data_IF_057593210592
#
_entry.id   IF_057593210592
#
_cell.length_a   1.000
_cell.length_b   1.000
_cell.length_c   1.000
_cell.angle_alpha   90.00
_cell.angle_beta   90.00
_cell.angle_gamma   90.00
#
_symmetry.space_group_name_H-M   'P 1'
#
loop_
_entity.id
_entity.type
_entity.pdbx_description
1 polymer ?
#
# COMPACT_ATOMS: atom_id res chain seq x y z
N UNK A 1 -6.21 7.97 -37.60
CA UNK A 1 -5.24 6.62 -37.00
C UNK A 1 -4.87 5.39 -37.42
N UNK A 2 -4.09 4.61 -38.15
CA UNK A 2 -4.25 3.38 -38.43
C UNK A 2 -4.60 1.92 -37.41
N UNK A 3 -4.86 0.84 -37.67
CA UNK A 3 -5.20 -0.19 -36.90
C UNK A 3 -4.03 -0.62 -35.66
N UNK A 4 -2.57 -0.89 -36.11
CA UNK A 4 -1.85 -0.79 -35.16
C UNK A 4 -1.95 0.03 -33.86
N UNK A 5 -2.15 1.55 -34.30
CA UNK A 5 -2.34 2.29 -33.50
C UNK A 5 -3.24 2.11 -32.58
N UNK A 6 -4.13 1.79 -33.17
CA UNK A 6 -5.62 1.65 -32.16
C UNK A 6 -5.84 0.36 -31.39
N UNK A 7 -4.57 -0.66 -30.99
CA UNK A 7 -4.17 -1.37 -31.00
C UNK A 7 -3.23 -1.18 -29.68
N UNK A 8 -2.90 -0.68 -29.64
CA UNK A 8 -1.58 0.27 -28.56
C UNK A 8 -2.60 0.94 -27.78
N UNK A 9 -3.21 1.95 -28.73
CA UNK A 9 -4.17 2.63 -27.92
C UNK A 9 -5.08 2.07 -26.70
N UNK A 10 -5.41 0.54 -26.85
CA UNK A 10 -6.61 -0.22 -26.49
C UNK A 10 -5.51 -0.70 -25.11
N UNK A 11 -4.41 -1.34 -25.40
CA UNK A 11 -3.67 -1.78 -24.48
C UNK A 11 -3.54 -0.73 -23.47
N UNK A 12 -2.82 0.17 -23.91
CA UNK A 12 -2.47 1.51 -22.64
C UNK A 12 -4.11 2.29 -22.18
N UNK A 13 -5.51 2.05 -22.93
CA UNK A 13 -6.82 2.58 -22.53
C UNK A 13 -7.13 2.87 -21.27
N UNK A 14 -6.52 1.83 -20.18
CA UNK A 14 -7.15 2.16 -18.93
C UNK A 14 -5.83 2.86 -18.17
N UNK A 15 -4.61 3.16 -18.19
CA UNK A 15 -3.75 3.73 -18.08
C UNK A 15 -4.01 5.06 -18.60
N UNK A 16 -4.54 6.14 -19.03
CA UNK A 16 -5.32 6.91 -20.45
C UNK A 16 -5.86 7.40 -19.06
N UNK A 17 -7.15 6.48 -19.30
CA UNK A 17 -8.21 6.74 -18.25
C UNK A 17 -8.07 7.64 -16.70
N UNK A 18 -7.24 6.71 -16.55
CA UNK A 18 -6.78 6.98 -14.94
C UNK A 18 -6.11 7.77 -14.42
N UNK A 19 -5.29 8.26 -15.73
CA UNK A 19 -4.05 9.48 -15.39
C UNK A 19 -4.17 10.78 -16.03
N UNK A 20 -4.80 10.84 -17.67
CA UNK A 20 -4.94 11.45 -18.19
C UNK A 20 -5.88 12.50 -17.89
N UNK A 21 -5.88 14.01 -17.59
CA UNK A 21 -6.63 14.92 -17.74
C UNK A 21 -7.10 15.52 -19.11
N UNK A 22 -8.27 15.19 -19.71
CA UNK A 22 -7.89 16.19 -21.21
C UNK A 22 -8.00 17.30 -21.49
N UNK A 23 -8.40 18.20 -20.56
CA UNK A 23 -8.42 20.01 -20.75
C UNK A 23 -6.78 20.54 -21.43
N UNK A 24 -5.92 19.48 -20.38
CA UNK A 24 -4.19 20.35 -20.88
C UNK A 24 -3.83 19.87 -22.23
N UNK A 25 -4.84 18.76 -23.12
CA UNK A 25 -4.04 17.89 -23.97
C UNK A 25 -5.04 18.73 -25.13
N UNK A 26 -5.99 18.71 -24.90
CA UNK A 26 -7.26 19.04 -25.40
C UNK A 26 -6.79 20.66 -26.53
N UNK A 27 -6.19 21.47 -25.62
CA UNK A 27 -5.97 22.96 -25.82
C UNK A 27 -4.20 23.04 -27.24
N UNK A 28 -4.24 21.97 -26.96
CA UNK A 28 -2.48 21.67 -27.76
C UNK A 28 -3.80 21.04 -28.62
N UNK A 29 -4.50 19.98 -29.21
CA UNK A 29 -4.81 19.57 -29.99
C UNK A 29 -5.70 20.16 -31.19
N UNK A 30 -6.37 20.91 -30.19
CA UNK A 30 -7.20 22.73 -30.93
C UNK A 30 -5.99 23.41 -31.69
N UNK A 31 -4.89 23.51 -30.87
CA UNK A 31 -4.24 25.29 -31.74
C UNK A 31 -3.72 24.11 -32.74
N UNK A 32 -3.41 22.66 -32.95
CA UNK A 32 -2.84 22.00 -33.87
C UNK A 32 -4.08 21.61 -35.15
N UNK A 33 -5.19 21.95 -35.07
CA UNK A 33 -5.75 21.84 -35.87
C UNK A 33 -6.77 20.32 -35.56
N UNK A 34 -6.60 19.42 -34.77
CA UNK A 34 -6.92 17.75 -34.71
C UNK A 34 -8.26 17.89 -34.21
N UNK A 35 -8.28 18.78 -33.15
CA UNK A 35 -9.68 19.10 -32.00
C UNK A 35 -10.49 20.53 -32.92
N UNK A 36 -11.94 20.43 -33.23
CA UNK A 36 -12.50 21.85 -32.71
C UNK A 36 -13.32 22.32 -31.96
N UNK A 37 -13.68 23.50 -31.89
CA UNK A 37 -14.01 23.98 -30.92
C UNK A 37 -15.67 23.06 -30.38
N UNK A 38 -16.33 22.38 -31.29
CA UNK A 38 -17.59 21.80 -30.77
C UNK A 38 -16.93 20.54 -29.90
N UNK A 39 -15.78 20.07 -30.44
CA UNK A 39 -15.67 18.59 -29.64
C UNK A 39 -14.85 18.82 -28.31
N UNK A 40 -13.98 20.16 -28.13
CA UNK A 40 -13.48 20.94 -26.98
C UNK A 40 -15.06 20.96 -26.45
N UNK A 41 -15.20 21.68 -26.38
CA UNK A 41 -16.68 22.05 -25.83
C UNK A 41 -17.57 20.65 -25.22
N UNK A 42 -17.64 19.54 -26.21
CA UNK A 42 -18.41 18.25 -25.61
C UNK A 42 -17.54 17.99 -24.20
N UNK A 43 -16.07 17.85 -24.54
CA UNK A 43 -15.32 17.32 -23.46
C UNK A 43 -15.46 17.62 -22.08
N UNK A 44 -15.04 19.34 -22.29
CA UNK A 44 -15.01 20.34 -21.17
C UNK A 44 -16.65 20.22 -20.44
N UNK A 45 -17.69 19.86 -20.95
CA UNK A 45 -19.06 19.71 -20.22
C UNK A 45 -18.74 18.73 -19.34
N UNK A 46 -18.05 17.41 -19.55
CA UNK A 46 -18.10 16.27 -18.92
C UNK A 46 -17.60 16.46 -17.61
N UNK A 47 -18.18 16.51 -16.61
CA UNK A 47 -17.95 16.72 -14.99
C UNK A 47 -16.81 15.94 -14.60
N UNK A 48 -16.90 14.72 -14.62
CA UNK A 48 -15.93 13.55 -13.88
C UNK A 48 -14.53 13.48 -15.17
N UNK A 49 -13.51 13.67 -14.65
CA UNK A 49 -12.06 13.54 -15.62
C UNK A 49 -12.23 12.28 -15.70
N UNK A 50 -12.52 10.87 -15.52
CA UNK A 50 -12.27 9.96 -16.50
C UNK A 50 -13.28 9.44 -17.07
N UNK A 51 -14.57 10.25 -17.19
CA UNK A 51 -15.29 9.92 -18.34
C UNK A 51 -15.02 11.01 -19.29
N UNK A 52 -14.33 12.04 -18.81
CA UNK A 52 -13.71 12.94 -20.30
C UNK A 52 -13.03 11.95 -20.75
N UNK A 53 -11.97 11.64 -20.21
CA UNK A 53 -10.77 10.97 -20.62
C UNK A 53 -11.32 9.33 -21.58
N UNK A 54 -12.55 8.92 -20.67
CA UNK A 54 -12.72 7.79 -21.82
C UNK A 54 -13.18 8.44 -23.20
N UNK A 55 -14.21 9.47 -23.13
CA UNK A 55 -14.67 10.00 -24.58
C UNK A 55 -13.34 10.68 -24.96
N UNK A 56 -12.49 11.30 -24.67
CA UNK A 56 -11.29 11.99 -25.42
C UNK A 56 -10.74 10.70 -26.05
N UNK A 57 -10.40 9.77 -25.61
CA UNK A 57 -9.90 8.48 -26.17
C UNK A 57 -10.40 7.97 -27.48
N UNK A 58 -12.25 7.91 -27.00
CA UNK A 58 -12.75 7.07 -28.01
C UNK A 58 -12.50 8.31 -28.72
N UNK A 59 -13.21 9.31 -28.73
CA UNK A 59 -12.33 10.58 -30.36
C UNK A 59 -10.71 10.44 -30.76
N UNK A 60 -10.15 10.55 -30.21
CA UNK A 60 -8.51 10.10 -30.64
C UNK A 60 -8.66 8.67 -31.54
N UNK A 61 -9.26 7.21 -31.31
CA UNK A 61 -9.55 6.50 -31.81
C UNK A 61 -10.49 6.84 -33.24
N UNK A 62 -11.39 7.63 -33.27
CA UNK A 62 -12.09 8.40 -34.41
C UNK A 62 -12.07 9.14 -35.30
N UNK A 63 -10.78 9.70 -34.95
CA UNK A 63 -10.08 11.19 -35.68
C UNK A 63 -9.39 10.26 -36.86
N UNK A 64 -9.38 10.75 -38.44
CA UNK A 64 -9.04 10.42 -39.41
C UNK A 64 -7.45 11.73 -39.60
N UNK A 65 -7.63 12.33 -39.32
CA UNK A 65 -6.77 13.23 -39.08
C UNK A 65 -5.78 12.98 -37.81
N UNK A 66 -6.28 12.15 -37.09
CA UNK A 66 -5.22 12.48 -35.44
C UNK A 66 -4.19 10.94 -36.00
N UNK A 67 -2.97 11.33 -35.48
CA UNK A 67 -1.70 10.00 -35.97
C UNK A 67 -1.22 9.90 -34.20
N UNK A 68 -0.89 8.96 -33.66
CA UNK A 68 -0.10 8.35 -32.81
C UNK A 68 0.99 9.22 -32.20
N UNK A 69 1.74 10.12 -33.78
CA UNK A 69 3.01 11.07 -32.96
C UNK A 69 2.48 12.43 -32.76
N UNK A 70 1.29 13.03 -33.60
CA UNK A 70 0.39 14.03 -32.59
C UNK A 70 0.43 13.73 -31.11
N UNK A 71 -0.51 12.73 -31.13
CA UNK A 71 -1.00 12.29 -29.71
C UNK A 71 0.46 12.15 -29.16
N UNK A 72 1.44 11.63 -29.18
CA UNK A 72 2.45 11.01 -28.26
C UNK A 72 3.15 13.13 -28.09
N UNK A 73 3.29 13.84 -29.12
CA UNK A 73 3.66 15.03 -28.81
C UNK A 73 3.06 15.84 -28.03
N UNK A 74 1.25 16.02 -28.42
CA UNK A 74 0.76 16.54 -27.23
C UNK A 74 0.60 16.07 -25.62
N UNK A 75 0.94 14.36 -25.20
CA UNK A 75 1.32 14.34 -24.02
C UNK A 75 2.34 14.82 -23.70
N UNK A 76 3.50 15.05 -24.11
CA UNK A 76 5.06 15.67 -23.64
C UNK A 76 4.91 16.93 -23.47
N UNK A 77 4.00 17.63 -24.55
CA UNK A 77 3.99 19.16 -24.41
C UNK A 77 3.04 19.32 -23.34
N UNK A 78 2.39 19.06 -22.93
CA UNK A 78 1.53 19.20 -21.60
C UNK A 78 1.53 18.76 -20.42
N UNK A 79 2.96 18.37 -19.77
CA UNK A 79 3.27 17.31 -18.44
C UNK A 79 2.79 16.38 -18.83
N UNK A 80 2.58 15.26 -20.10
CA UNK A 80 2.13 13.93 -19.75
C UNK A 80 3.09 13.05 -20.24
N UNK A 81 4.60 13.29 -20.16
CA UNK A 81 5.38 12.97 -20.98
C UNK A 81 5.57 11.52 -20.55
N UNK A 82 4.65 10.97 -19.57
CA UNK A 82 5.32 9.38 -18.99
C UNK A 82 4.01 8.92 -20.07
N UNK A 83 2.68 9.29 -19.91
CA UNK A 83 1.64 8.59 -20.99
C UNK A 83 2.53 8.36 -22.38
N UNK A 84 2.76 9.51 -23.22
CA UNK A 84 4.06 9.16 -24.40
C UNK A 84 4.99 7.88 -24.23
N UNK A 85 5.53 7.79 -23.06
CA UNK A 85 6.53 6.81 -22.95
C UNK A 85 6.02 5.62 -22.77
N UNK A 86 4.96 5.40 -22.18
CA UNK A 86 3.90 4.24 -22.17
C UNK A 86 3.35 3.94 -23.53
N UNK A 87 3.12 5.28 -23.85
CA UNK A 87 2.62 4.38 -25.84
C UNK A 87 3.78 4.02 -26.34
N UNK A 88 5.01 4.91 -26.02
CA UNK A 88 5.89 4.20 -27.19
C UNK A 88 6.77 2.75 -26.52
N UNK A 89 6.45 2.55 -25.50
CA UNK A 89 7.25 1.09 -24.94
C UNK A 89 6.17 0.20 -25.25
N UNK A 90 4.95 0.04 -25.10
CA UNK A 90 3.63 -0.36 -25.83
C UNK A 90 3.85 -0.61 -27.12
N UNK A 91 4.52 -0.09 -28.12
CA UNK A 91 4.74 -0.56 -29.47
C UNK A 91 5.87 -1.14 -29.26
N UNK A 92 6.47 -1.74 -28.40
CA UNK A 92 8.15 -2.29 -28.83
C UNK A 92 7.79 -3.64 -27.70
N UNK A 93 7.48 -4.04 -27.03
CA UNK A 93 7.01 -5.15 -25.58
C UNK A 93 5.76 -5.78 -25.15
N UNK A 94 5.65 -6.78 -24.75
CA UNK A 94 4.75 -7.05 -24.06
C UNK A 94 4.83 -7.34 -22.31
N UNK A 95 5.23 -6.56 -21.94
CA UNK A 95 5.31 -6.22 -20.56
C UNK A 95 4.82 -4.88 -19.83
N UNK A 96 3.90 -5.30 -19.28
CA UNK A 96 2.83 -4.31 -18.38
C UNK A 96 3.61 -3.79 -17.63
N UNK A 97 3.99 -2.50 -17.57
CA UNK A 97 4.15 -1.64 -16.23
C UNK A 97 2.87 -1.02 -16.22
N UNK A 98 2.69 -1.84 -15.39
CA UNK A 98 1.15 -1.17 -14.47
C UNK A 98 2.14 0.02 -13.93
N UNK A 99 1.34 1.24 -13.93
CA UNK A 99 1.50 2.33 -12.61
C UNK A 99 0.89 2.29 -11.36
N UNK A 100 1.68 1.93 -10.54
CA UNK A 100 1.70 2.09 -9.14
C UNK A 100 0.49 3.67 -9.10
N UNK A 101 -1.09 2.82 -8.74
CA UNK A 101 -1.90 4.30 -8.49
C UNK A 101 -1.87 5.03 -7.41
N UNK A 102 -1.82 6.82 -8.06
CA UNK A 102 -1.89 7.74 -7.51
C UNK A 102 -1.88 7.43 -5.63
N UNK A 103 -1.20 6.92 -4.46
CA UNK A 103 -1.50 6.92 -4.15
C UNK A 103 -1.67 7.75 -3.02
N UNK A 104 -1.14 9.13 -2.97
CA UNK A 104 -1.59 10.32 -2.16
C UNK A 104 -2.53 11.11 -2.29
N UNK A 105 -3.66 10.56 -2.30
CA UNK A 105 -4.97 11.32 -2.58
C UNK A 105 -5.40 11.70 -0.81
N UNK A 106 -5.89 12.77 -1.12
CA UNK A 106 -6.32 13.45 0.30
C UNK A 106 -7.50 12.22 0.91
N UNK A 107 -8.09 11.09 0.20
CA UNK A 107 -9.12 10.14 0.82
C UNK A 107 -7.74 9.38 1.54
N UNK A 108 -7.28 8.72 0.60
CA UNK A 108 -5.61 7.97 1.21
C UNK A 108 -5.72 8.33 2.97
N UNK A 109 -4.87 9.72 2.85
CA UNK A 109 -4.44 10.59 4.07
C UNK A 109 -5.72 9.86 5.33
N UNK A 110 -6.93 10.26 4.94
CA UNK A 110 -8.04 9.73 5.98
C UNK A 110 -7.89 8.55 6.08
N UNK A 111 -7.57 7.42 5.39
CA UNK A 111 -7.54 6.41 5.69
C UNK A 111 -6.21 5.95 6.80
N UNK A 112 -5.20 6.47 6.01
CA UNK A 112 -3.87 6.51 7.06
C UNK A 112 -4.05 6.75 8.32
N UNK A 113 -4.65 7.88 8.73
CA UNK A 113 -4.69 8.39 9.74
C UNK A 113 -5.46 7.94 10.61
N UNK A 114 -6.64 7.38 10.34
CA UNK A 114 -7.98 6.20 10.79
C UNK A 114 -6.90 5.09 11.27
N UNK A 115 -6.02 4.37 10.52
CA UNK A 115 -5.54 3.40 11.01
C UNK A 115 -4.82 2.82 11.97
N UNK A 116 -3.98 4.30 11.70
CA UNK A 116 -2.92 4.39 12.74
C UNK A 116 -3.85 5.09 14.24
N UNK A 117 -4.79 5.40 14.24
CA UNK A 117 -5.24 5.61 15.28
C UNK A 117 -6.04 4.21 15.72
N UNK A 118 -6.60 3.08 15.22
CA UNK A 118 -6.93 1.97 15.84
C UNK A 118 -5.44 1.11 16.08
N UNK A 119 -4.46 1.65 15.38
CA UNK A 119 -2.86 0.96 15.97
C UNK A 119 -2.55 1.38 17.35
N UNK A 120 -2.84 2.74 17.27
CA UNK A 120 -2.76 3.55 18.85
C UNK A 120 -3.73 2.51 19.98
N UNK A 121 -4.55 2.53 19.82
CA UNK A 121 -5.91 1.83 20.41
C UNK A 121 -5.69 1.01 21.15
N UNK A 122 -5.03 -0.19 19.99
CA UNK A 122 -4.23 -1.86 20.19
C UNK A 122 -3.52 -2.11 20.92
N UNK A 123 -2.68 -1.14 20.92
CA UNK A 123 -1.32 -0.97 21.40
C UNK A 123 -1.08 -0.63 23.15
N UNK A 124 -1.80 0.90 22.84
CA UNK A 124 -2.41 1.43 24.42
C UNK A 124 -3.06 0.47 25.32
N UNK A 125 -3.74 -0.53 24.76
CA UNK A 125 -4.49 -1.56 25.63
C UNK A 125 -5.99 -0.72 25.52
N UNK A 126 -6.06 0.08 24.94
CA UNK A 126 -7.79 0.51 25.06
C UNK A 126 -8.55 -0.18 24.12
N UNK A 127 -9.21 -1.39 24.57
CA UNK A 127 -9.71 -2.61 23.57
C UNK A 127 -10.78 -2.15 23.36
N UNK A 128 -11.64 -1.73 24.60
CA UNK A 128 -12.89 -0.47 24.55
C UNK A 128 -13.26 -0.09 22.97
N UNK A 129 -12.34 1.24 23.34
CA UNK A 129 -12.95 2.24 22.18
C UNK A 129 -12.54 1.77 20.91
N UNK A 130 -11.45 0.66 20.86
CA UNK A 130 -10.83 0.02 19.83
C UNK A 130 -12.25 -0.96 19.05
N UNK A 131 -12.40 -1.80 19.47
CA UNK A 131 -14.20 -2.44 19.14
C UNK A 131 -15.30 -1.97 18.70
N UNK A 132 -15.12 -0.56 19.70
CA UNK A 132 -16.24 0.32 19.56
C UNK A 132 -15.94 1.09 17.95
N UNK A 133 -14.80 1.27 17.72
CA UNK A 133 -14.50 2.03 16.16
C UNK A 133 -14.54 1.05 15.37
N UNK A 134 -14.18 -0.12 15.33
CA UNK A 134 -14.48 -1.23 14.27
C UNK A 134 -15.37 -1.83 14.32
N UNK A 135 -16.57 -1.56 15.08
CA UNK A 135 -18.06 -2.21 15.00
C UNK A 135 -19.04 -0.71 14.11
N UNK A 136 -18.14 0.07 14.52
CA UNK A 136 -18.72 1.46 13.21
C UNK A 136 -18.44 1.36 12.37
N UNK A 137 -17.13 0.84 12.06
CA UNK A 137 -16.84 0.52 10.23
C UNK A 137 -17.94 -0.37 9.96
N UNK A 138 -17.74 -1.49 10.62
CA UNK A 138 -18.91 -2.90 10.08
C UNK A 138 -20.21 -2.66 9.50
N UNK A 139 -20.46 -2.00 10.86
CA UNK A 139 -22.00 -1.00 10.31
C UNK A 139 -22.36 -0.11 9.31
N UNK A 140 -21.53 0.27 9.36
CA UNK A 140 -21.58 1.59 8.26
C UNK A 140 -21.36 0.83 6.76
N UNK A 141 -20.38 -0.11 6.92
CA UNK A 141 -20.12 -0.90 5.34
C UNK A 141 -21.34 -1.59 5.29
N UNK A 142 -22.27 -2.68 6.50
CA UNK A 142 -23.63 -2.89 6.51
C UNK A 142 -24.93 -2.28 5.83
N UNK A 143 -24.81 -0.89 6.14
CA UNK A 143 -25.93 0.12 5.66
C UNK A 143 -25.58 0.24 4.19
N UNK A 144 -24.30 0.25 4.00
CA UNK A 144 -23.93 0.91 2.45
C UNK A 144 -23.92 0.05 1.70
N UNK A 145 -23.65 -1.03 1.78
CA UNK A 145 -23.96 -2.31 1.29
C UNK A 145 -25.54 -2.89 0.99
N UNK A 146 -26.25 -2.61 2.12
CA UNK A 146 -28.13 -2.73 1.47
C UNK A 146 -28.72 -1.78 1.32
N UNK A 147 -27.98 -0.29 0.63
CA UNK A 147 -28.54 0.87 0.76
C UNK A 147 -28.69 1.18 -0.87
N UNK A 148 -27.87 0.63 -1.54
CA UNK A 148 -27.68 0.65 -3.14
C UNK A 148 -27.38 2.05 -3.63
N UNK A 149 -26.93 2.72 -2.44
CA UNK A 149 -26.02 3.70 -2.91
C UNK A 149 -24.42 3.63 -3.13
N UNK A 150 -24.19 3.75 -4.40
CA UNK A 150 -23.11 3.14 -5.32
C UNK A 150 -21.88 4.20 -5.00
N UNK A 151 -22.42 5.86 -5.03
CA UNK A 151 -20.93 6.89 -4.73
C UNK A 151 -21.04 6.84 -3.10
N UNK A 152 -21.08 5.88 -2.19
CA UNK A 152 -20.77 6.07 -0.77
C UNK A 152 -20.28 4.71 -0.74
N UNK A 153 -20.13 3.75 -1.31
CA UNK A 153 -19.96 2.12 -1.20
C UNK A 153 -18.21 2.23 -1.20
N UNK A 154 -17.30 2.55 -1.88
CA UNK A 154 -15.47 2.58 -2.19
C UNK A 154 -15.48 2.84 -0.89
N UNK A 155 -15.91 4.36 -0.40
CA UNK A 155 -15.26 4.77 0.92
C UNK A 155 -15.68 3.75 2.21
N UNK A 156 -17.26 3.50 2.28
CA UNK A 156 -17.17 2.36 3.60
C UNK A 156 -16.46 1.38 3.50
N UNK A 157 -15.90 0.32 2.39
CA UNK A 157 -15.50 -0.53 2.01
C UNK A 157 -14.38 -0.50 2.50
N UNK A 158 -13.45 0.81 2.34
CA UNK A 158 -12.28 1.65 2.40
C UNK A 158 -11.67 1.06 3.65
N UNK A 159 -12.43 2.15 4.32
CA UNK A 159 -12.73 2.23 6.01
C UNK A 159 -12.79 1.05 6.65
N UNK A 160 -13.66 -0.03 6.24
CA UNK A 160 -14.19 -1.19 7.09
C UNK A 160 -12.33 -2.33 6.39
N UNK A 161 -12.31 -2.19 5.68
CA UNK A 161 -10.89 -3.10 5.22
C UNK A 161 -10.10 -2.61 5.99
N UNK A 162 -9.59 -1.21 6.26
CA UNK A 162 -8.51 -0.71 7.01
C UNK A 162 -9.13 -1.32 8.62
N UNK A 163 -10.30 -1.11 9.46
CA UNK A 163 -10.61 -1.87 10.50
C UNK A 163 -10.71 -3.25 10.53
N UNK A 164 -10.83 -3.81 9.37
CA UNK A 164 -10.03 -5.68 9.45
C UNK A 164 -8.88 -5.86 9.36
N UNK A 165 -8.09 -4.56 8.79
CA UNK A 165 -6.81 -5.05 8.42
C UNK A 165 -6.04 -4.27 10.47
N UNK A 166 -6.68 -3.89 10.93
CA UNK A 166 -6.67 -3.09 12.75
C UNK A 166 -6.83 -4.13 13.18
N UNK A 167 -8.08 -5.44 13.26
CA UNK A 167 -8.24 -6.03 13.61
C UNK A 167 -7.05 -7.32 13.80
N UNK A 168 -6.90 -7.67 12.64
CA UNK A 168 -6.17 -8.76 12.47
C UNK A 168 -4.30 -8.68 13.35
N UNK A 169 -3.77 -7.06 13.39
CA UNK A 169 -2.88 -6.47 14.35
C UNK A 169 -3.16 -6.52 16.03
N UNK A 170 -4.64 -6.14 16.20
CA UNK A 170 -5.22 -6.43 17.61
C UNK A 170 -5.09 -7.81 17.91
N UNK A 171 -5.70 -8.93 17.37
CA UNK A 171 -5.44 -10.30 17.70
C UNK A 171 -4.33 -10.30 17.89
N UNK A 172 -3.67 -10.54 17.39
CA UNK A 172 -1.94 -10.36 16.66
C UNK A 172 -1.44 -10.21 18.33
N UNK A 173 -1.57 -8.83 18.90
CA UNK A 173 -0.99 -8.12 19.94
C UNK A 173 -1.50 -9.00 21.31
N UNK A 174 -3.07 -9.31 21.32
CA UNK A 174 -3.08 -10.11 22.23
C UNK A 174 -3.27 -11.87 22.39
N UNK A 175 -2.29 -12.07 21.38
CA UNK A 175 -1.78 -13.39 20.85
C UNK A 175 -3.17 -14.14 20.94
N UNK A 176 -4.72 -13.74 19.97
CA UNK A 176 -5.03 -14.70 19.95
C UNK A 176 -4.59 -15.83 18.39
N UNK A 177 -4.22 -17.10 18.71
CA UNK A 177 -3.97 -18.32 18.19
C UNK A 177 -5.43 -18.59 17.31
N UNK A 178 -6.34 -18.45 17.49
CA UNK A 178 -7.60 -18.61 16.41
C UNK A 178 -8.13 -17.68 14.99
N UNK A 179 -6.99 -16.83 15.16
CA UNK A 179 -7.31 -15.49 14.46
C UNK A 179 -7.82 -16.22 12.88
N UNK A 180 -6.33 -17.48 12.17
CA UNK A 180 -6.70 -17.88 11.23
C UNK A 180 -8.23 -18.44 11.17
N UNK A 181 -8.53 -18.73 12.02
CA UNK A 181 -10.02 -19.61 11.93
C UNK A 181 -11.22 -18.91 12.06
N UNK A 182 -10.64 -17.37 12.11
CA UNK A 182 -12.01 -16.54 11.87
C UNK A 182 -12.46 -16.16 10.92
N UNK A 183 -13.53 -15.49 10.12
CA UNK A 183 -14.51 -14.84 9.26
C UNK A 183 -13.43 -13.83 8.23
N UNK A 184 -12.52 -13.14 9.35
CA UNK A 184 -11.91 -11.77 9.04
C UNK A 184 -11.37 -11.51 7.40
N UNK A 185 -10.87 -12.69 7.42
CA UNK A 185 -10.00 -13.21 6.22
C UNK A 185 -11.08 -13.27 5.00
N UNK A 186 -12.01 -14.38 5.03
CA UNK A 186 -13.32 -14.28 4.27
C UNK A 186 -13.85 -12.88 3.87
N UNK A 187 -14.14 -11.93 5.13
CA UNK A 187 -14.81 -10.49 4.86
C UNK A 187 -13.46 -9.49 4.20
N UNK A 188 -11.95 -9.53 4.40
CA UNK A 188 -11.09 -8.85 3.48
C UNK A 188 -11.65 -9.09 2.18
N UNK A 189 -11.77 -10.29 1.91
CA UNK A 189 -11.30 -10.84 0.35
C UNK A 189 -12.58 -10.08 -0.50
N UNK A 190 -14.07 -10.77 0.09
CA UNK A 190 -15.15 -10.23 0.05
C UNK A 190 -15.14 -8.58 -0.01
N UNK A 191 -14.23 -7.61 0.71
CA UNK A 191 -14.58 -6.54 0.46
C UNK A 191 -13.68 -5.96 -1.17
N UNK A 192 -12.78 -6.95 -1.84
CA UNK A 192 -12.26 -6.31 -2.78
C UNK A 192 -12.69 -5.58 -4.15
N UNK A 193 -13.94 -6.57 -4.47
CA UNK A 193 -14.59 -5.49 -5.21
C UNK A 193 -14.86 -4.17 -4.88
N UNK A 194 -14.79 -3.77 -4.11
CA UNK A 194 -15.96 -2.86 -3.31
C UNK A 194 -14.40 -1.58 -2.81
N UNK A 195 -13.23 -1.58 -2.94
CA UNK A 195 -11.79 -1.01 -2.89
C UNK A 195 -11.52 0.36 -3.66
N UNK A 196 -11.05 1.03 -3.29
CA UNK A 196 -10.04 2.04 -4.34
C UNK A 196 -8.85 1.68 -4.44
N UNK A 197 -7.97 0.77 -3.93
CA UNK A 197 -6.65 0.09 -4.44
C UNK A 197 -7.32 -1.28 -4.94
N UNK A 198 -6.72 -1.68 -6.06
CA UNK A 198 -6.91 -2.62 -6.29
C UNK A 198 -6.25 -4.25 -5.76
N UNK A 199 -4.63 -3.59 -5.21
CA UNK A 199 -3.38 -4.12 -5.03
C UNK A 199 -3.23 -4.34 -4.24
N UNK A 200 -3.91 -3.71 -3.35
CA UNK A 200 -3.42 -3.61 -1.40
C UNK A 200 -4.20 -4.35 -0.58
N UNK A 201 -5.73 -4.63 -0.98
CA UNK A 201 -6.45 -5.64 -0.43
C UNK A 201 -5.80 -6.98 0.01
N UNK A 202 -5.30 -7.54 -1.29
CA UNK A 202 -5.21 -9.06 -1.77
C UNK A 202 -3.47 -8.82 -0.90
N UNK A 203 -2.89 -7.93 -0.86
CA UNK A 203 -1.52 -7.79 -0.35
C UNK A 203 -1.27 -8.02 1.10
N UNK A 204 -2.23 -6.97 1.62
CA UNK A 204 -2.51 -7.27 3.35
C UNK A 204 -3.27 -8.17 3.53
N UNK A 205 -4.11 -9.01 2.91
CA UNK A 205 -4.88 -9.83 3.53
C UNK A 205 -4.25 -11.16 3.51
N UNK A 206 -3.04 -11.17 2.30
CA UNK A 206 -1.93 -12.02 2.33
C UNK A 206 -1.29 -12.63 3.38
N UNK A 207 -0.53 -11.00 3.88
CA UNK A 207 0.67 -11.09 4.90
C UNK A 207 -0.34 -11.14 6.55
N UNK A 208 -1.12 -10.99 6.06
CA UNK A 208 -2.07 -11.18 7.86
C UNK A 208 -2.00 -13.09 7.84
N UNK A 209 -2.58 -13.32 6.85
CA UNK A 209 -3.24 -14.39 6.79
C UNK A 209 -1.93 -15.35 7.19
N UNK A 210 -0.92 -15.66 6.95
CA UNK A 210 0.45 -15.68 6.84
C UNK A 210 0.96 -15.70 8.09
N UNK A 211 1.12 -14.36 8.62
CA UNK A 211 1.10 -14.37 10.18
C UNK A 211 0.09 -14.94 11.37
N UNK A 212 -1.07 -14.96 10.73
CA UNK A 212 -1.93 -15.88 11.70
C UNK A 212 -1.10 -17.63 11.45
N UNK A 213 -1.22 -17.81 10.62
CA UNK A 213 -0.64 -19.30 10.54
C UNK A 213 0.16 -19.79 11.40
N UNK A 214 1.29 -18.83 11.54
CA UNK A 214 2.72 -19.28 12.22
C UNK A 214 2.00 -18.66 13.86
N UNK A 215 1.41 -17.77 13.85
CA UNK A 215 0.48 -17.83 15.35
C UNK A 215 0.09 -19.02 15.59
N UNK A 216 -0.81 -20.04 15.34
CA UNK A 216 -1.67 -20.88 14.78
C UNK A 216 -0.55 -22.11 15.35
N UNK A 217 0.00 -22.37 14.32
CA UNK A 217 1.42 -23.06 14.24
C UNK A 217 2.77 -22.66 14.07
N UNK A 218 3.55 -22.81 14.90
CA UNK A 218 5.20 -22.17 15.05
C UNK A 218 5.54 -22.97 13.42
N UNK A 219 5.56 -24.71 13.23
CA UNK A 219 5.99 -25.33 12.09
C UNK A 219 5.99 -24.65 10.74
N UNK A 220 5.08 -23.71 10.63
CA UNK A 220 4.49 -23.79 9.50
C UNK A 220 5.01 -22.63 8.73
N UNK A 221 6.64 -22.11 9.28
CA UNK A 221 7.53 -20.96 8.76
C UNK A 221 7.14 -21.01 7.35
N UNK A 222 7.29 -21.85 7.07
CA UNK A 222 7.80 -21.87 5.59
C UNK A 222 6.20 -21.73 4.54
N UNK A 223 5.20 -21.86 4.36
CA UNK A 223 3.74 -22.08 4.71
C UNK A 223 3.55 -20.87 4.51
N UNK A 224 4.43 -20.09 5.88
CA UNK A 224 3.83 -18.18 6.37
C UNK A 224 4.29 -17.28 5.54
N UNK A 225 5.85 -18.03 5.65
CA UNK A 225 6.80 -17.17 4.36
C UNK A 225 6.22 -17.07 2.74
N UNK A 226 5.68 -18.60 2.29
CA UNK A 226 4.91 -18.31 1.33
C UNK A 226 4.09 -16.90 0.78
N UNK A 227 3.02 -16.88 1.68
CA UNK A 227 1.88 -16.04 1.81
C UNK A 227 2.69 -14.37 1.55
N UNK A 228 3.92 -14.30 2.60
CA UNK A 228 4.48 -13.49 2.29
C UNK A 228 5.61 -12.65 1.34
N UNK A 229 5.83 -14.06 0.63
CA UNK A 229 6.27 -13.44 -0.42
C UNK A 229 5.37 -13.59 -1.99
N UNK A 230 4.34 -14.27 -1.80
CA UNK A 230 3.10 -13.79 -3.01
C UNK A 230 2.67 -12.07 -2.37
N UNK A 231 2.53 -11.82 -1.31
CA UNK A 231 1.96 -10.45 -1.13
C UNK A 231 3.47 -9.39 -1.34
N UNK A 232 4.29 -10.05 -1.20
CA UNK A 232 5.49 -9.09 -2.12
C UNK A 232 5.86 -9.57 -3.53
N UNK A 233 5.60 -9.86 -3.99
CA UNK A 233 5.55 -9.95 -5.55
C UNK A 233 4.05 -9.01 -6.15
N UNK A 234 3.76 -8.15 -5.16
CA UNK A 234 2.50 -7.40 -5.97
C UNK A 234 3.29 -5.22 -5.39
N UNK A 235 4.47 -6.07 -5.01
CA UNK A 235 5.51 -4.78 -4.47
C UNK A 235 5.93 -3.82 -5.92
N UNK A 236 5.77 -4.52 -7.10
CA UNK A 236 6.01 -3.79 -8.53
C UNK A 236 4.92 -3.05 -8.68
N UNK A 237 3.57 -3.36 -8.17
CA UNK A 237 2.20 -2.93 -8.96
C UNK A 237 2.07 -1.91 -7.86
N UNK A 238 2.68 -1.31 -6.73
CA UNK A 238 2.25 -0.49 -5.74
C UNK A 238 3.69 0.05 -4.76
N UNK A 239 3.23 1.52 -4.74
CA UNK A 239 4.14 2.64 -4.58
C UNK A 239 4.96 2.63 -3.03
N UNK A 240 5.80 2.37 -2.49
CA UNK A 240 6.03 2.28 -1.17
C UNK A 240 5.59 3.01 -0.01
N UNK A 241 4.76 2.25 0.75
CA UNK A 241 3.84 2.90 1.61
C UNK A 241 4.05 2.10 3.00
N UNK A 242 3.21 2.69 3.97
CA UNK A 242 2.16 1.68 5.29
C UNK A 242 2.79 0.31 4.99
N UNK A 243 1.77 -0.17 3.76
CA UNK A 243 1.10 -1.13 3.57
C UNK A 243 2.54 -2.17 3.07
N UNK A 244 3.12 -1.95 2.05
CA UNK A 244 4.49 -2.72 2.03
C UNK A 244 5.38 -2.69 2.92
N UNK A 245 5.86 -1.34 3.70
CA UNK A 245 6.59 -1.40 4.89
C UNK A 245 5.74 -2.67 6.39
N UNK A 246 4.86 -2.44 6.19
CA UNK A 246 3.64 -3.65 7.07
C UNK A 246 4.17 -4.98 6.79
N UNK A 247 4.43 -5.28 5.45
CA UNK A 247 4.54 -6.41 5.11
C UNK A 247 5.81 -7.03 4.96
N UNK A 248 6.72 -6.05 5.06
CA UNK A 248 8.81 -6.28 5.36
C UNK A 248 8.68 -6.17 6.70
N UNK A 249 8.03 -5.93 7.81
CA UNK A 249 7.88 -5.37 9.07
C UNK A 249 7.55 -7.34 9.73
N UNK A 250 6.01 -7.60 9.12
CA UNK A 250 5.99 -8.62 9.25
C UNK A 250 7.00 -9.87 8.67
N UNK A 251 7.31 -9.99 7.67
CA UNK A 251 8.39 -10.72 6.61
C UNK A 251 9.45 -10.70 8.23
N UNK A 252 10.21 -9.50 8.80
CA UNK A 252 10.37 -9.45 9.15
C UNK A 252 10.78 -10.01 10.70
N UNK A 253 9.46 -10.48 11.26
CA UNK A 253 9.39 -10.90 12.41
C UNK A 253 9.16 -12.58 12.35
N UNK A 254 8.78 -12.93 11.06
CA UNK A 254 8.62 -14.45 10.69
C UNK A 254 10.49 -14.74 10.43
N UNK A 255 11.45 -13.76 9.72
CA UNK A 255 12.45 -14.33 9.77
C UNK A 255 12.94 -13.84 11.58
N UNK A 256 13.03 -12.94 12.33
CA UNK A 256 13.17 -13.14 13.28
C UNK A 256 13.14 -14.64 14.80
N UNK A 257 11.86 -15.22 13.89
CA UNK A 257 11.84 -16.62 15.09
C UNK A 257 12.36 -17.33 14.19
N UNK A 258 12.64 -17.40 13.11
CA UNK A 258 13.87 -18.25 12.28
C UNK A 258 15.13 -18.52 13.01
N UNK A 259 15.16 -16.70 13.06
CA UNK A 259 16.57 -16.11 13.63
C UNK A 259 17.16 -17.17 14.74
N UNK A 260 16.02 -17.07 16.01
CA UNK A 260 16.18 -17.71 17.34
C UNK A 260 15.89 -19.21 17.55
N UNK A 261 15.22 -19.95 16.22
CA UNK A 261 15.37 -21.26 16.56
C UNK A 261 17.08 -21.94 15.73
N UNK A 262 17.32 -21.12 14.84
CA UNK A 262 18.11 -21.47 14.12
C UNK A 262 19.99 -21.24 14.07
N UNK A 263 19.95 -20.12 14.37
CA UNK A 263 20.88 -19.16 14.52
C UNK A 263 21.67 -19.04 13.13
N UNK A 264 21.81 -18.81 11.69
CA UNK A 264 21.64 -19.27 10.69
C UNK A 264 22.91 -18.21 10.20
N UNK A 265 23.60 -17.71 9.83
CA UNK A 265 25.13 -16.80 9.80
C UNK A 265 24.10 -16.24 7.99
N UNK A 266 24.68 -14.87 8.45
CA UNK A 266 23.76 -13.61 7.33
C UNK A 266 22.76 -13.53 7.63
N UNK A 267 21.73 -14.57 8.50
CA UNK A 267 20.26 -13.96 8.66
C UNK A 267 19.80 -12.56 9.35
N UNK A 268 21.00 -12.42 10.52
CA UNK A 268 21.00 -10.92 11.17
C UNK A 268 21.21 -10.30 10.07
N UNK A 269 21.71 -9.74 8.91
CA UNK A 269 22.07 -8.73 7.98
C UNK A 269 21.01 -9.02 6.99
N UNK A 270 20.48 -9.35 6.94
CA UNK A 270 19.05 -10.11 6.10
C UNK A 270 17.60 -9.38 6.97
N UNK A 271 17.74 -9.54 8.12
CA UNK A 271 17.21 -8.49 8.54
C UNK A 271 17.35 -7.03 9.47
N UNK A 272 18.37 -6.79 9.12
CA UNK A 272 18.64 -5.53 9.25
C UNK A 272 18.28 -4.62 7.96
N UNK A 273 18.69 -5.44 6.65
CA UNK A 273 18.19 -4.99 5.44
C UNK A 273 16.86 -4.76 5.34
N UNK A 274 16.03 -6.00 5.76
CA UNK A 274 14.49 -5.99 5.46
C UNK A 274 13.82 -4.97 6.49
N UNK A 275 14.41 -4.75 7.80
CA UNK A 275 14.13 -3.63 8.56
C UNK A 275 14.67 -2.29 8.02
N UNK A 276 15.32 -1.84 7.65
CA UNK A 276 15.63 -0.75 6.59
C UNK A 276 15.38 -0.43 5.83
N UNK A 277 14.66 -1.00 4.46
CA UNK A 277 13.58 -1.32 3.97
C UNK A 277 12.45 -0.71 4.23
N UNK A 278 11.47 -1.43 5.35
CA UNK A 278 10.60 -0.99 5.94
C UNK A 278 10.30 0.47 6.94
N UNK A 279 11.35 0.68 7.18
CA UNK A 279 11.45 2.69 7.64
C UNK A 279 11.85 3.09 6.38
N UNK A 280 12.05 3.03 5.08
CA UNK A 280 12.03 3.98 3.86
C UNK A 280 10.63 3.72 3.01
N UNK A 281 10.12 2.48 3.51
CA UNK A 281 8.73 2.22 3.04
C UNK A 281 7.82 3.51 3.94
N UNK A 282 8.34 3.45 5.09
CA UNK A 282 7.43 4.28 6.49
C UNK A 282 7.63 5.42 6.36
N UNK A 283 8.74 5.87 5.89
CA UNK A 283 8.84 7.62 5.48
C UNK A 283 8.21 8.06 4.70
N UNK A 284 7.47 7.53 3.38
CA UNK A 284 7.14 8.15 2.22
C UNK A 284 5.32 9.02 3.49
N UNK A 285 5.12 8.30 4.34
CA UNK A 285 3.79 8.53 5.19
C UNK A 285 4.15 10.61 5.31
N UNK A 286 5.53 10.72 5.64
CA UNK A 286 5.78 12.04 6.82
C UNK A 286 5.01 12.84 6.05
N UNK A 287 5.01 12.82 5.00
CA UNK A 287 4.27 14.07 4.05
C UNK A 287 2.65 14.32 4.38
N UNK A 288 2.29 13.17 5.25
CA UNK A 288 1.19 13.36 5.10
C UNK A 288 0.51 13.36 6.98
N UNK A 289 1.46 12.54 7.79
CA UNK A 289 1.25 12.58 9.19
C UNK A 289 2.55 12.09 9.82
N UNK A 290 3.40 12.95 10.24
CA UNK A 290 4.98 12.77 10.55
C UNK A 290 4.67 11.19 12.07
N UNK A 291 3.54 11.71 12.55
CA UNK A 291 3.83 10.53 13.77
C UNK A 291 3.07 9.27 13.61
N UNK A 292 2.67 9.02 12.35
CA UNK A 292 2.71 7.77 11.45
C UNK A 292 3.96 7.31 11.71
N UNK A 293 4.75 7.89 10.39
CA UNK A 293 6.22 7.13 10.29
C UNK A 293 7.03 7.37 11.60
N UNK A 294 7.06 8.29 12.53
CA UNK A 294 7.51 7.92 14.07
C UNK A 294 7.02 7.23 14.44
N UNK A 295 5.52 6.59 15.00
CA UNK A 295 5.22 5.46 15.47
C UNK A 295 6.09 4.28 15.15
N UNK A 296 5.61 3.72 13.35
CA UNK A 296 6.26 2.47 12.49
C UNK A 296 7.85 2.64 13.11
N UNK A 297 8.71 3.63 12.71
CA UNK A 297 10.19 3.78 12.41
C UNK A 297 10.42 3.33 14.17
N UNK A 298 10.15 3.72 15.31
CA UNK A 298 10.48 3.44 16.87
C UNK A 298 9.82 1.77 17.21
N UNK A 299 8.85 1.45 16.19
CA UNK A 299 8.66 -0.30 16.42
C UNK A 299 9.94 -0.99 15.78
N UNK A 300 10.22 -0.54 14.79
CA UNK A 300 11.20 -1.25 14.00
C UNK A 300 12.50 -1.14 14.37
N UNK A 301 12.95 0.05 14.84
CA UNK A 301 14.25 0.27 16.05
C UNK A 301 13.95 -0.57 17.18
N UNK A 302 13.27 -0.51 17.97
CA UNK A 302 13.41 -1.18 18.76
C UNK A 302 13.41 -2.63 18.79
N UNK A 303 13.23 -3.34 17.61
CA UNK A 303 13.08 -4.67 17.39
C UNK A 303 14.31 -4.66 16.37
N UNK A 304 15.21 -4.33 15.91
CA UNK A 304 16.68 -3.83 15.68
C UNK A 304 17.68 -3.89 16.63
N UNK A 305 17.41 -3.34 17.94
CA UNK A 305 18.07 -3.30 18.93
C UNK A 305 18.07 -4.62 19.80
N UNK A 306 17.25 -5.35 20.13
CA UNK A 306 16.94 -6.60 20.51
C UNK A 306 17.32 -7.64 19.71
N UNK A 307 17.21 -7.12 18.55
CA UNK A 307 18.23 -8.35 17.61
C UNK A 307 19.55 -7.95 17.38
N UNK A 308 20.06 -7.05 17.59
CA UNK A 308 21.56 -6.46 17.75
C UNK A 308 22.02 -7.09 19.20
N UNK A 309 20.94 -6.89 20.13
CA UNK A 309 21.38 -7.42 21.47
C UNK A 309 21.14 -8.79 21.59
N UNK A 310 21.00 -9.61 21.15
CA UNK A 310 20.61 -11.10 21.72
C UNK A 310 19.32 -11.17 22.24
N UNK A 311 18.39 -10.22 22.10
CA UNK A 311 17.13 -10.79 22.34
C UNK A 311 15.67 -10.81 21.54
N UNK A 312 15.28 -11.87 21.59
CA UNK A 312 14.09 -12.69 20.68
C UNK A 312 12.68 -11.93 20.88
N UNK A 313 11.94 -12.15 20.28
CA UNK A 313 11.14 -11.17 19.93
C UNK A 313 9.86 -11.69 21.19
N UNK A 314 9.96 -12.41 22.10
CA UNK A 314 9.53 -12.45 23.79
C UNK A 314 10.35 -11.82 24.57
N UNK A 315 11.46 -11.38 24.44
CA UNK A 315 12.23 -10.95 25.54
C UNK A 315 13.35 -11.86 25.73
N UNK A 316 12.98 -13.22 25.15
CA UNK A 316 14.14 -14.55 25.77
C UNK A 316 15.59 -13.81 24.78
N UNK A 317 16.59 -14.49 26.27
CA UNK A 317 18.11 -14.17 25.67
C UNK A 317 18.14 -14.82 24.34
N UNK A 318 19.09 -14.94 23.23
CA UNK A 318 19.22 -16.10 23.16
C UNK A 318 20.90 -16.29 22.93
N UNK A 319 21.08 -16.99 22.79
CA UNK A 319 22.47 -17.92 22.55
C UNK A 319 23.50 -17.47 21.84
N UNK A 320 23.49 -15.77 21.36
CA UNK A 320 24.18 -15.51 20.03
C UNK A 320 25.63 -14.29 20.69
N UNK A 321 26.40 -14.39 20.23
CA UNK A 321 27.39 -13.42 20.46
C UNK A 321 27.35 -11.87 20.05
N UNK A 322 26.93 -11.17 21.06
CA UNK A 322 27.00 -10.03 20.53
C UNK A 322 28.57 -8.78 21.02
N UNK A 323 28.55 -8.20 20.15
CA UNK A 323 29.74 -7.46 19.61
C UNK A 323 29.83 -6.23 20.24
N UNK A 324 30.96 -5.62 20.15
CA UNK A 324 31.02 -4.19 20.32
C UNK A 324 30.37 -3.25 19.52
N UNK A 325 30.24 -3.56 18.01
CA UNK A 325 30.08 -2.61 17.04
C UNK A 325 28.26 -3.34 16.99
N UNK A 326 27.54 -4.38 17.37
CA UNK A 326 25.95 -4.51 17.97
C UNK A 326 25.87 -3.66 18.68
N UNK A 327 26.54 -3.43 19.72
CA UNK A 327 26.04 -2.76 21.40
C UNK A 327 26.28 -1.29 20.55
N UNK A 328 27.06 -0.61 19.89
CA UNK A 328 27.44 0.46 18.98
C UNK A 328 26.29 1.03 18.41
N UNK A 329 25.54 -0.04 17.37
CA UNK A 329 24.69 0.59 16.91
C UNK A 329 22.88 0.14 17.40
N UNK A 330 22.48 -0.45 18.51
CA UNK A 330 21.76 -0.41 19.22
C UNK A 330 21.75 0.54 19.81
N UNK A 331 22.62 1.03 20.60
CA UNK A 331 22.63 2.21 21.40
C UNK A 331 22.45 3.31 20.39
N UNK A 332 22.79 3.66 19.38
CA UNK A 332 22.51 4.45 18.27
C UNK A 332 20.79 4.57 17.79
N UNK A 333 20.41 3.31 18.13
CA UNK A 333 18.35 3.07 17.43
C UNK A 333 18.28 3.40 18.93
N UNK A 334 18.20 2.68 20.28
CA UNK A 334 17.92 3.52 21.35
C UNK A 334 17.45 5.02 21.65
N UNK A 335 18.60 5.35 21.40
CA UNK A 335 19.22 7.02 21.07
C UNK A 335 18.18 7.75 20.69
N UNK A 336 17.89 7.18 18.80
CA UNK A 336 16.95 7.97 18.51
C UNK A 336 15.77 7.70 18.68
N UNK A 337 15.04 6.85 19.41
CA UNK A 337 13.83 6.67 19.85
C UNK A 337 13.86 7.36 20.97
N UNK A 338 14.66 8.10 22.46
CA UNK A 338 14.36 8.67 23.16
C UNK A 338 14.81 9.95 23.20
N UNK A 339 15.46 10.46 22.23
CA UNK A 339 15.13 11.69 21.92
C UNK A 339 13.97 12.64 21.41
N UNK A 340 12.90 11.79 20.90
CA UNK A 340 11.86 11.86 20.61
C UNK A 340 10.94 11.75 21.96
N UNK A 341 11.06 12.77 22.92
CA UNK A 341 9.86 12.41 24.75
C UNK A 341 8.76 11.38 24.17
N UNK A 342 8.30 12.11 22.98
CA UNK A 342 6.55 11.49 22.46
C UNK A 342 6.67 9.88 22.24
N UNK A 343 7.80 9.68 21.90
CA UNK A 343 8.42 8.20 21.24
C UNK A 343 8.70 7.46 22.40
N UNK A 344 9.49 8.07 23.20
CA UNK A 344 9.78 7.30 24.33
C UNK A 344 8.18 7.27 25.22
N UNK A 345 7.50 7.86 25.97
CA UNK A 345 6.44 7.62 26.49
C UNK A 345 5.42 6.95 26.18
N UNK A 346 5.54 6.88 24.60
CA UNK A 346 4.59 6.15 23.55
C UNK A 346 5.23 4.57 23.38
N UNK A 347 6.10 3.97 24.57
CA UNK A 347 6.70 2.69 24.52
C UNK A 347 5.71 2.00 24.96
N UNK A 348 5.74 0.67 24.48
CA UNK A 348 4.92 -0.65 25.56
C UNK A 348 5.42 -0.83 26.67
N UNK A 349 5.07 -1.01 27.50
CA UNK A 349 5.05 -1.16 28.91
C UNK A 349 5.67 -2.42 29.31
N UNK A 350 5.69 -3.38 28.38
CA UNK A 350 6.01 -4.67 28.46
C UNK A 350 7.31 -4.38 28.54
#
# INVERSE_FOLDING_TARGET
MDEQSKVVLRKVHRIFIENLDPNYVMDFLYEIDVFNANICLKLRSIEFRGDRARMFMFLVTKMDNMTMDMLYEALRSTGYGFLAEVLRQSSYSSASVQRKAEHFSKFRKKLVVYRHYLKRLSHSGDHVTFEEEFFKAEQNWKIVENSGLSNKRFKAADFYFFALDAWCEYKRVIYDKNLMYTDVFDKMENLKPYLSEENLPEMMRLVRYGSAVLMTNKDELNTALGYVNDAKSKFDLMHACRETGTVLYIEYNMLCQKYAETLEPGLKEQLNNIANQAIEHFAVEIEFDETVYLDYKRMVLLKLSHLLLGIGMFGVYLDVSVTTEDKRKAKGFLRSIKESKESWERMETR
#
